data_IF_702843283493
#
_entry.id   IF_702843283493
#
_cell.length_a   1.000
_cell.length_b   1.000
_cell.length_c   1.000
_cell.angle_alpha   90.00
_cell.angle_beta   90.00
_cell.angle_gamma   90.00
#
_symmetry.space_group_name_H-M   'P 1'
#
loop_
_entity.id
_entity.type
_entity.pdbx_description
1 polymer ?
#
# COMPACT_ATOMS: atom_id res chain seq x y z
N UNK A 1 16.11 8.53 0.65
CA UNK A 1 15.17 7.69 -0.19
C UNK A 1 15.13 8.31 -1.77
N UNK A 2 15.09 7.71 -2.79
CA UNK A 2 14.93 7.95 -3.85
C UNK A 2 13.28 8.24 -4.57
N UNK A 3 12.83 8.97 -5.60
CA UNK A 3 11.52 8.46 -6.30
C UNK A 3 11.09 7.46 -7.62
N UNK A 4 9.88 6.85 -7.39
CA UNK A 4 9.73 5.48 -8.11
C UNK A 4 8.62 5.70 -9.10
N UNK A 5 8.22 5.23 -9.77
CA UNK A 5 7.52 4.76 -10.45
C UNK A 5 7.70 2.85 -11.06
N UNK A 6 6.36 2.11 -10.99
CA UNK A 6 6.34 1.10 -11.21
C UNK A 6 5.32 0.42 -12.24
N UNK A 7 5.29 -0.58 -12.73
CA UNK A 7 4.33 -1.20 -13.23
C UNK A 7 4.43 -2.34 -12.74
N UNK A 8 3.10 -3.06 -12.23
CA UNK A 8 3.01 -4.50 -11.89
C UNK A 8 1.60 -4.72 -12.68
N UNK A 9 2.36 -6.54 -13.42
CA UNK A 9 1.60 -7.07 -13.76
C UNK A 9 1.38 -8.30 -13.24
N UNK A 10 -0.45 -8.78 -13.53
CA UNK A 10 -0.75 -10.06 -12.64
C UNK A 10 -1.92 -10.90 -13.73
N UNK A 11 -2.09 -11.78 -14.45
CA UNK A 11 -3.50 -12.79 -14.34
C UNK A 11 -4.07 -13.15 -13.60
N UNK A 12 -5.07 -13.41 -14.45
CA UNK A 12 -6.24 -14.38 -13.77
C UNK A 12 -7.08 -14.49 -14.91
N UNK A 13 -7.09 -15.78 -14.50
CA UNK A 13 -7.93 -16.85 -15.87
C UNK A 13 -8.85 -17.79 -14.85
N UNK A 14 -10.30 -17.70 -15.27
CA UNK A 14 -11.01 -18.92 -15.03
C UNK A 14 -11.58 -18.06 -13.50
N UNK A 15 -11.42 -16.80 -13.11
CA UNK A 15 -11.61 -16.73 -11.86
C UNK A 15 -12.15 -15.41 -11.79
N UNK A 16 -12.43 -14.66 -10.59
CA UNK A 16 -12.91 -13.42 -10.65
C UNK A 16 -11.99 -12.22 -9.31
N UNK A 17 -10.99 -11.83 -9.80
CA UNK A 17 -9.85 -10.85 -9.16
C UNK A 17 -10.57 -9.78 -8.24
N UNK A 18 -11.39 -9.28 -8.56
CA UNK A 18 -12.67 -8.32 -7.82
C UNK A 18 -13.99 -7.96 -8.19
N UNK A 19 -14.74 -8.76 -7.17
CA UNK A 19 -15.86 -8.65 -7.41
C UNK A 19 -16.55 -7.36 -7.23
N UNK A 20 -17.66 -6.91 -7.59
CA UNK A 20 -18.68 -5.76 -7.77
C UNK A 20 -20.01 -5.75 -6.62
N UNK A 21 -19.71 -5.28 -5.50
CA UNK A 21 -20.96 -5.21 -4.44
C UNK A 21 -22.63 -4.95 -5.05
N UNK A 22 -22.25 -3.66 -5.90
CA UNK A 22 -23.30 -3.43 -6.72
C UNK A 22 -23.56 -3.78 -7.87
N UNK A 23 -23.42 -5.15 -8.56
CA UNK A 23 -23.76 -6.23 -9.50
C UNK A 23 -23.56 -7.52 -9.23
N UNK A 24 -23.95 -8.18 -7.54
CA UNK A 24 -23.93 -9.33 -7.36
C UNK A 24 -22.68 -10.18 -7.40
N UNK A 25 -21.61 -9.71 -7.01
CA UNK A 25 -20.23 -9.95 -6.95
C UNK A 25 -19.79 -10.24 -8.14
N UNK A 26 -20.75 -9.95 -9.29
CA UNK A 26 -19.59 -9.84 -10.47
C UNK A 26 -18.36 -9.52 -10.75
N UNK A 27 -17.49 -9.56 -11.67
CA UNK A 27 -16.34 -9.31 -12.05
C UNK A 27 -16.20 -7.49 -12.04
N UNK A 28 -15.76 -7.18 -11.42
CA UNK A 28 -15.74 -5.59 -12.13
C UNK A 28 -15.44 -5.30 -13.11
N UNK A 29 -15.82 -4.41 -14.18
CA UNK A 29 -15.61 -4.29 -15.65
C UNK A 29 -16.31 -2.73 -16.13
N UNK A 30 -15.48 -2.16 -17.16
CA UNK A 30 -16.33 -1.30 -17.95
C UNK A 30 -16.50 -1.91 -18.93
N UNK A 31 -18.35 -2.01 -19.28
CA UNK A 31 -19.43 -3.43 -19.92
C UNK A 31 -18.73 -2.42 -21.57
N UNK A 32 -18.73 -0.97 -21.30
CA UNK A 32 -18.52 -1.00 -23.12
C UNK A 32 -17.39 -1.02 -23.83
N UNK A 33 -16.21 -1.40 -23.12
CA UNK A 33 -14.80 -1.41 -23.91
C UNK A 33 -14.41 -2.73 -23.35
N UNK A 34 -15.55 -3.35 -22.54
CA UNK A 34 -14.94 -4.93 -21.99
C UNK A 34 -13.32 -4.96 -20.74
N UNK A 35 -13.43 -3.95 -20.38
CA UNK A 35 -12.08 -3.72 -19.73
C UNK A 35 -12.13 -4.35 -18.32
N UNK A 36 -11.67 -5.41 -17.95
CA UNK A 36 -11.89 -5.60 -16.26
C UNK A 36 -11.46 -4.57 -15.27
N UNK A 37 -11.92 -4.51 -14.13
CA UNK A 37 -11.24 -3.31 -13.56
C UNK A 37 -11.12 -3.94 -11.72
N UNK A 38 -9.91 -3.56 -11.55
CA UNK A 38 -9.21 -4.06 -10.35
C UNK A 38 -9.07 -2.88 -9.30
N UNK A 39 -10.08 -2.59 -8.25
CA UNK A 39 -9.56 -1.68 -7.42
C UNK A 39 -7.95 -1.51 -6.61
N UNK A 40 -7.21 -0.48 -6.26
CA UNK A 40 -6.14 0.00 -5.94
C UNK A 40 -6.49 -0.76 -4.21
N UNK A 41 -7.48 -0.91 -3.97
CA UNK A 41 -7.66 -1.29 -2.27
C UNK A 41 -7.45 -2.90 -2.48
N UNK A 42 -8.59 -3.24 -3.39
CA UNK A 42 -7.97 -4.72 -3.49
C UNK A 42 -6.44 -5.22 -3.67
N UNK A 43 -5.55 -4.51 -4.12
CA UNK A 43 -4.28 -5.05 -4.41
C UNK A 43 -3.61 -4.69 -3.03
N UNK A 44 -3.90 -4.05 -2.00
CA UNK A 44 -3.77 -2.71 -0.92
C UNK A 44 -3.75 -4.23 0.34
N UNK A 45 -5.13 -4.62 -0.62
CA UNK A 45 -5.36 -5.73 1.14
C UNK A 45 -5.10 -6.82 0.80
N UNK A 46 -4.55 -7.27 -1.08
CA UNK A 46 -3.59 -8.75 -0.70
C UNK A 46 -2.27 -8.12 0.16
N UNK A 47 -1.80 -7.23 -0.15
CA UNK A 47 -0.25 -6.93 0.28
C UNK A 47 -0.58 -7.15 1.70
N UNK A 48 -1.47 -6.20 2.52
CA UNK A 48 -1.97 -6.50 3.87
C UNK A 48 -2.23 -7.73 4.52
N UNK A 49 -3.06 -8.35 4.12
CA UNK A 49 -3.23 -10.22 4.13
C UNK A 49 -1.71 -10.94 4.34
N UNK A 50 -0.83 -10.51 3.21
CA UNK A 50 0.43 -11.32 3.42
C UNK A 50 1.31 -10.84 4.82
N UNK A 51 1.05 -9.72 4.32
CA UNK A 51 2.12 -9.47 5.90
C UNK A 51 1.79 -9.49 7.01
N UNK A 52 0.44 -9.48 7.57
CA UNK A 52 -0.18 -10.30 8.73
C UNK A 52 -0.03 -11.87 8.98
N UNK A 53 -0.38 -12.76 7.98
CA UNK A 53 0.34 -14.47 7.71
C UNK A 53 2.16 -14.80 7.79
N UNK A 54 2.56 -13.71 6.86
CA UNK A 54 4.70 -13.66 6.85
C UNK A 54 5.19 -13.21 7.88
N UNK A 55 4.76 -11.71 8.25
CA UNK A 55 5.41 -10.85 7.89
C UNK A 55 5.39 -9.90 9.59
N UNK A 56 4.13 -10.15 10.53
CA UNK A 56 3.93 -9.71 11.39
C UNK A 56 5.00 -10.17 12.90
N UNK A 57 5.36 -9.52 13.37
CA UNK A 57 6.05 -9.69 14.31
C UNK A 57 6.43 -8.66 15.33
N UNK A 58 7.56 -8.56 16.39
CA UNK A 58 7.63 -7.47 17.52
C UNK A 58 7.42 -6.28 16.99
N UNK A 59 8.69 -6.17 15.71
CA UNK A 59 8.83 -4.91 15.16
C UNK A 59 7.81 -4.08 13.89
N UNK A 60 7.15 -5.18 13.12
CA UNK A 60 6.59 -4.79 12.21
C UNK A 60 5.14 -5.55 12.47
N UNK A 61 3.75 -4.43 12.33
CA UNK A 61 2.54 -4.44 12.71
C UNK A 61 1.83 -3.92 11.54
N UNK A 62 0.36 -4.61 11.07
CA UNK A 62 -0.47 -3.61 10.28
C UNK A 62 -1.24 -3.85 10.67
N UNK A 63 -1.77 -1.92 10.55
CA UNK A 63 -3.20 -1.49 11.62
C UNK A 63 -3.99 -1.83 10.93
N UNK A 64 -4.60 -2.05 9.93
CA UNK A 64 -6.01 -2.13 9.13
C UNK A 64 -5.63 -3.42 9.18
N UNK A 65 -6.58 -4.52 9.76
CA UNK A 65 -6.83 -5.48 9.75
C UNK A 65 -8.03 -6.08 10.31
N UNK A 66 -8.20 -7.28 9.99
CA UNK A 66 -10.04 -8.34 10.70
C UNK A 66 -9.24 -8.93 12.18
N UNK A 67 -9.80 -9.34 13.58
CA UNK A 67 -9.68 -10.00 14.31
C UNK A 67 -10.60 -11.09 14.29
N UNK A 68 -10.40 -11.78 14.05
CA UNK A 68 -11.47 -13.30 13.34
C UNK A 68 -12.18 -12.76 12.58
N UNK A 69 -13.39 -13.31 12.82
CA UNK A 69 -14.41 -12.68 11.73
C UNK A 69 -15.12 -11.24 12.00
N UNK A 70 -14.55 -10.19 12.65
CA UNK A 70 -14.86 -8.84 13.29
C UNK A 70 -13.95 -7.70 12.81
N UNK A 71 -14.49 -7.16 11.56
CA UNK A 71 -13.66 -5.51 11.76
C UNK A 71 -13.79 -4.71 12.60
N UNK A 72 -12.08 -4.46 13.15
CA UNK A 72 -12.16 -3.47 14.06
C UNK A 72 -12.09 -1.91 13.40
N UNK A 73 -12.75 -1.12 14.28
CA UNK A 73 -12.38 -0.01 14.02
C UNK A 73 -11.16 0.75 14.70
N UNK A 74 -11.10 2.15 13.70
CA UNK A 74 -9.59 2.74 14.05
C UNK A 74 -9.38 2.93 15.20
N UNK A 75 -10.97 3.47 16.11
CA UNK A 75 -10.57 4.04 17.32
C UNK A 75 -10.39 2.78 18.43
N UNK A 76 -11.13 1.64 17.93
CA UNK A 76 -10.86 0.43 18.60
C UNK A 76 -9.44 0.25 18.91
N UNK A 77 -8.16 -0.28 17.68
CA UNK A 77 -7.27 -0.21 17.33
C UNK A 77 -5.91 0.85 18.06
N UNK A 78 -6.65 2.17 18.13
CA UNK A 78 -5.30 2.85 17.87
C UNK A 78 -5.90 3.50 19.68
N UNK A 79 -6.90 2.80 20.44
CA UNK A 79 -6.77 3.23 22.08
C UNK A 79 -6.32 1.80 22.48
N UNK A 80 -6.42 0.35 22.04
CA UNK A 80 -5.39 -0.47 22.64
C UNK A 80 -4.11 -0.20 22.28
N UNK A 81 -3.66 0.28 21.22
CA UNK A 81 -2.03 0.44 21.25
C UNK A 81 -1.74 1.59 22.41
N UNK A 82 -2.53 2.51 22.79
CA UNK A 82 -1.86 3.67 23.18
C UNK A 82 -2.26 3.04 24.64
N UNK A 83 -2.90 1.85 25.22
CA UNK A 83 -3.27 1.98 26.59
C UNK A 83 -1.81 1.16 26.56
N UNK A 84 -1.40 0.08 25.85
CA UNK A 84 0.11 -0.43 26.13
C UNK A 84 1.05 0.09 26.14
N UNK A 85 0.94 1.47 25.33
CA UNK A 85 2.37 2.32 25.68
C UNK A 85 2.11 3.41 26.69
N UNK A 86 0.88 3.31 27.49
CA UNK A 86 0.53 3.68 29.01
C UNK A 86 1.24 2.40 29.94
N UNK A 87 1.05 1.93 29.76
CA UNK A 87 1.54 0.37 30.37
C UNK A 87 2.76 0.31 30.47
N UNK A 88 3.72 0.37 29.12
CA UNK A 88 5.05 -0.16 29.29
C UNK A 88 6.24 1.47 29.09
N UNK A 89 6.16 1.95 29.93
CA UNK A 89 6.95 2.86 30.16
C UNK A 89 8.59 2.81 29.17
N UNK A 90 8.86 1.82 29.07
CA UNK A 90 10.35 1.27 28.65
C UNK A 90 10.00 1.28 26.86
N UNK A 91 8.75 0.70 26.30
CA UNK A 91 8.57 0.95 24.96
C UNK A 91 8.22 2.08 24.55
N UNK A 92 7.62 2.94 25.45
CA UNK A 92 7.17 4.52 25.34
C UNK A 92 8.71 5.51 25.26
N UNK A 93 9.68 5.25 25.95
CA UNK A 93 11.39 5.36 25.98
C UNK A 93 12.00 5.09 24.73
N UNK A 94 11.65 4.11 24.32
CA UNK A 94 12.65 3.56 23.35
C UNK A 94 11.62 4.38 21.72
N UNK A 95 10.72 4.16 22.09
CA UNK A 95 9.60 5.48 20.93
C UNK A 95 10.41 6.99 20.41
N UNK A 96 10.30 7.16 21.87
CA UNK A 96 11.14 8.50 22.14
C UNK A 96 12.66 8.51 21.55
N UNK A 97 13.38 7.77 21.67
CA UNK A 97 14.82 7.35 21.91
C UNK A 97 14.84 7.31 19.85
N UNK A 98 14.02 6.53 19.04
CA UNK A 98 13.83 6.30 17.86
C UNK A 98 13.46 7.25 16.65
N UNK A 99 13.34 8.34 17.10
CA UNK A 99 12.44 9.58 16.44
C UNK A 99 13.26 10.42 17.03
N UNK A 100 14.07 11.27 15.98
CA UNK A 100 14.94 12.93 16.77
C UNK A 100 13.75 13.69 16.69
N UNK A 101 12.63 13.68 15.74
CA UNK A 101 11.73 14.82 15.28
C UNK A 101 10.70 14.95 16.54
N UNK A 102 10.30 13.61 17.24
CA UNK A 102 9.61 13.62 17.85
C UNK A 102 10.56 13.72 19.64
N UNK A 103 11.90 13.48 19.56
CA UNK A 103 12.30 14.05 20.97
C UNK A 103 12.21 15.52 20.69
N UNK A 104 12.79 16.18 19.81
CA UNK A 104 12.75 17.91 19.37
C UNK A 104 11.80 18.59 20.00
N UNK A 105 9.84 17.62 19.45
CA UNK A 105 8.85 18.09 19.78
C UNK A 105 8.86 17.82 21.29
N UNK A 106 9.02 16.82 22.07
CA UNK A 106 9.40 17.00 23.61
C UNK A 106 9.75 17.76 24.52
N UNK A 107 11.29 18.06 23.95
CA UNK A 107 12.35 18.72 24.19
C UNK A 107 11.52 19.80 24.48
N UNK A 108 11.12 21.01 23.14
CA UNK A 108 10.39 21.79 22.79
C UNK A 108 8.95 22.25 23.82
N UNK A 109 8.20 21.63 24.00
CA UNK A 109 7.25 21.29 24.99
C UNK A 109 7.55 21.56 26.44
N UNK A 110 8.73 20.70 26.89
CA UNK A 110 9.23 20.61 28.08
C UNK A 110 9.95 22.24 28.40
N UNK A 111 10.88 22.38 27.71
CA UNK A 111 10.86 23.90 27.37
C UNK A 111 10.20 25.48 27.61
N UNK A 112 8.95 25.29 27.32
CA UNK A 112 7.95 26.11 26.70
C UNK A 112 7.09 26.05 28.58
N UNK A 113 7.20 25.64 29.27
CA UNK A 113 6.10 25.13 30.57
C UNK A 113 7.29 25.08 32.08
N UNK A 114 7.07 25.68 32.40
CA UNK A 114 7.71 26.08 33.76
C UNK A 114 7.49 24.99 34.67
N UNK A 115 6.17 24.32 34.98
CA UNK A 115 5.54 23.56 35.86
C UNK A 115 5.54 22.14 35.72
N UNK A 116 6.24 22.30 34.24
CA UNK A 116 6.71 20.45 34.03
C UNK A 116 7.72 20.30 33.48
N UNK A 117 8.79 21.28 33.59
CA UNK A 117 10.48 21.37 33.30
C UNK A 117 10.48 19.78 33.87
N UNK A 118 10.24 19.49 35.08
CA UNK A 118 10.64 18.16 35.89
C UNK A 118 10.31 17.15 35.68
N UNK A 119 9.26 17.23 35.00
CA UNK A 119 8.66 15.57 34.23
C UNK A 119 9.44 15.01 33.34
N UNK A 120 9.41 13.64 33.57
CA UNK A 120 9.61 12.77 32.06
C UNK A 120 8.66 12.95 30.89
N UNK A 121 9.06 12.86 29.67
CA UNK A 121 8.51 12.27 28.70
C UNK A 121 7.61 11.37 28.81
N UNK A 122 7.62 10.70 29.53
CA UNK A 122 6.77 9.12 30.02
C UNK A 122 5.62 9.87 30.79
N UNK A 123 5.88 10.64 31.41
CA UNK A 123 4.57 11.16 32.36
C UNK A 123 4.50 12.26 32.03
N UNK A 124 4.79 13.03 31.08
CA UNK A 124 4.12 13.98 30.19
C UNK A 124 3.09 13.42 29.68
N UNK A 125 3.37 12.47 28.70
CA UNK A 125 2.24 10.99 27.73
C UNK A 125 1.34 10.58 29.23
N UNK A 126 1.79 10.35 30.31
CA UNK A 126 0.34 9.80 30.68
C UNK A 126 -0.28 10.59 31.78
N UNK A 127 0.06 11.79 31.47
CA UNK A 127 -1.00 13.16 32.57
C UNK A 127 -2.43 13.53 31.50
N UNK A 128 -2.22 12.63 30.23
CA UNK A 128 -3.80 12.87 29.00
C UNK A 128 -4.73 11.82 29.89
N UNK A 129 -4.47 10.65 31.17
CA UNK A 129 -5.64 10.00 31.22
C UNK A 129 -6.33 10.29 32.39
N UNK A 130 -5.91 10.61 33.31
CA UNK A 130 -6.49 10.66 34.83
C UNK A 130 -6.40 12.14 35.41
N UNK A 131 -5.40 12.64 35.25
CA UNK A 131 -5.44 14.04 36.21
C UNK A 131 -5.46 15.89 35.87
N UNK A 132 -6.30 15.94 35.82
CA UNK A 132 -5.94 17.53 35.59
C UNK A 132 -4.80 18.21 36.15
N UNK A 133 -3.92 18.81 35.14
CA UNK A 133 -2.77 19.48 35.76
C UNK A 133 -3.54 20.55 36.68
N UNK A 134 -2.97 20.59 38.36
CA UNK A 134 -2.95 21.57 38.85
C UNK A 134 -1.47 22.16 38.68
N UNK A 135 -0.88 23.22 38.29
CA UNK A 135 0.20 23.69 38.41
C UNK A 135 0.69 23.53 39.87
N UNK A 136 1.98 23.49 39.79
CA UNK A 136 2.76 23.80 41.62
C UNK A 136 3.08 25.06 41.68
N UNK A 137 3.11 26.26 40.58
CA UNK A 137 3.27 27.49 41.35
C UNK A 137 2.31 27.57 42.61
N UNK A 138 3.23 28.79 43.39
CA UNK A 138 2.41 29.26 44.53
C UNK A 138 1.25 29.50 44.28
N UNK A 139 0.27 29.97 45.61
CA UNK A 139 -1.01 30.81 44.79
C UNK A 139 -1.15 32.20 44.83
N UNK A 140 0.37 32.69 45.18
CA UNK A 140 0.16 34.25 44.52
C UNK A 140 0.32 34.46 43.04
N UNK A 141 0.81 33.66 42.08
CA UNK A 141 0.52 33.33 41.00
C UNK A 141 -0.14 32.82 39.61
N UNK A 142 -1.72 32.78 40.09
CA UNK A 142 -2.80 32.70 39.62
C UNK A 142 -2.99 32.77 38.32
N UNK A 143 -3.02 33.57 37.70
CA UNK A 143 -2.67 33.77 36.04
C UNK A 143 -1.64 33.12 35.41
N UNK A 144 -0.72 33.31 35.97
CA UNK A 144 0.36 32.15 35.33
C UNK A 144 0.13 30.71 35.00
N UNK A 145 -0.61 30.50 36.22
CA UNK A 145 -1.43 29.04 36.53
C UNK A 145 -2.38 28.85 35.77
N UNK A 146 -3.35 29.45 35.09
CA UNK A 146 -4.35 29.50 34.12
C UNK A 146 -3.62 29.52 32.74
N UNK A 147 -3.01 30.38 32.53
CA UNK A 147 -1.97 30.66 31.00
C UNK A 147 -1.51 29.26 31.04
N UNK A 148 -0.93 28.76 32.12
CA UNK A 148 -0.04 27.42 31.55
C UNK A 148 -0.79 26.31 31.11
N UNK A 149 -2.14 25.81 31.80
CA UNK A 149 -3.12 25.04 31.87
C UNK A 149 -3.89 25.23 30.63
N UNK A 150 -4.00 26.25 30.37
CA UNK A 150 -4.47 26.51 28.77
C UNK A 150 -3.81 26.11 27.79
N UNK A 151 -2.39 26.55 27.57
CA UNK A 151 -1.42 26.08 26.87
C UNK A 151 -1.19 24.87 26.88
N UNK A 152 -1.43 24.19 27.59
CA UNK A 152 -1.60 22.71 27.91
C UNK A 152 -2.39 22.28 27.08
N UNK A 153 -3.65 22.53 27.51
CA UNK A 153 -4.88 22.31 26.79
C UNK A 153 -4.90 22.77 25.21
N UNK A 154 -4.28 23.72 24.58
CA UNK A 154 -4.40 23.99 23.39
C UNK A 154 -3.31 23.15 22.30
N UNK A 155 -2.18 22.69 23.21
CA UNK A 155 -1.10 21.42 22.36
C UNK A 155 -1.30 20.52 23.06
N UNK A 156 -2.27 19.59 23.55
CA UNK A 156 -2.47 18.29 23.68
C UNK A 156 -2.85 17.72 22.41
N UNK A 157 -3.16 17.65 21.57
CA UNK A 157 -3.57 17.76 20.40
C UNK A 157 -2.15 17.34 19.69
N UNK A 158 -1.28 18.29 19.94
CA UNK A 158 -0.01 18.48 18.87
C UNK A 158 0.86 16.92 19.30
N UNK A 159 1.05 17.15 20.55
CA UNK A 159 1.66 16.14 21.36
C UNK A 159 1.36 14.43 21.24
N UNK A 160 -0.33 14.28 20.97
CA UNK A 160 -0.80 13.03 20.75
C UNK A 160 -0.44 12.85 19.27
N UNK A 161 -0.50 14.02 18.29
CA UNK A 161 -0.54 13.36 17.18
C UNK A 161 1.05 13.58 16.72
N UNK A 162 2.08 13.79 17.62
CA UNK A 162 3.46 13.21 17.53
C UNK A 162 3.53 12.00 18.26
N UNK A 163 3.21 11.33 19.19
CA UNK A 163 3.04 9.83 19.68
C UNK A 163 2.65 8.93 18.54
N UNK A 164 1.58 9.70 17.89
CA UNK A 164 0.37 8.69 16.64
C UNK A 164 1.94 8.76 15.67
N UNK A 165 2.68 10.19 15.12
CA UNK A 165 3.03 9.49 14.14
C UNK A 165 5.05 8.94 14.18
N UNK A 166 5.09 9.02 15.46
CA UNK A 166 6.38 7.72 15.80
C UNK A 166 5.72 6.97 16.32
N UNK A 167 4.96 6.54 16.74
CA UNK A 167 3.91 4.94 16.92
C UNK A 167 3.99 4.29 15.02
N UNK A 168 3.66 4.94 14.47
CA UNK A 168 3.35 4.62 12.61
C UNK A 168 4.83 4.30 12.35
N UNK A 169 5.66 5.72 12.56
CA UNK A 169 6.96 5.38 11.72
C UNK A 169 7.88 3.99 12.30
N UNK A 170 7.29 3.87 13.65
CA UNK A 170 8.04 2.28 14.21
C UNK A 170 7.43 1.21 13.67
N UNK A 171 6.06 1.48 14.05
CA UNK A 171 5.69 0.05 14.17
C UNK A 171 4.49 -0.42 12.98
N UNK A 172 3.77 0.28 12.20
CA UNK A 172 2.67 0.07 11.62
C UNK A 172 3.21 0.30 10.16
N UNK A 173 3.95 -0.43 9.27
CA UNK A 173 4.22 -0.08 7.60
C UNK A 173 2.99 -0.35 6.77
N UNK A 174 1.72 -0.54 7.24
CA UNK A 174 0.68 -0.72 6.17
C UNK A 174 0.63 0.91 6.22
N UNK A 175 0.73 1.08 7.04
CA UNK A 175 0.57 3.27 6.96
C UNK A 175 1.84 3.51 6.44
N UNK A 176 2.67 3.54 6.82
CA UNK A 176 4.15 3.90 5.92
C UNK A 176 4.07 4.03 4.66
N UNK A 177 3.54 2.73 4.03
CA UNK A 177 3.13 2.48 2.36
C UNK A 177 2.00 2.77 1.92
N UNK A 178 0.80 2.90 2.45
CA UNK A 178 -0.45 3.10 2.23
C UNK A 178 -1.19 4.51 2.23
N UNK A 179 -0.91 5.02 3.53
CA UNK A 179 -1.17 5.95 4.76
C UNK A 179 -2.94 5.41 5.49
N UNK A 180 -3.23 6.41 5.83
CA UNK A 180 -4.11 6.14 6.99
C UNK A 180 -4.78 7.61 7.23
N UNK A 181 -6.10 7.46 7.51
CA UNK A 181 -6.81 8.69 8.44
C UNK A 181 -7.58 8.24 9.56
N UNK A 182 -6.81 8.60 10.47
CA UNK A 182 -6.91 9.01 11.91
C UNK A 182 -8.38 10.22 12.71
N UNK A 183 -9.22 9.77 13.03
CA UNK A 183 -10.07 10.70 13.32
C UNK A 183 -10.38 9.78 15.08
N UNK A 184 -9.62 10.48 15.81
CA UNK A 184 -9.87 9.28 17.03
C UNK A 184 -9.98 10.58 18.28
N UNK A 185 -10.76 10.42 19.05
CA UNK A 185 -10.93 11.77 20.13
C UNK A 185 -9.39 11.76 20.65
N UNK A 186 -8.86 13.10 20.57
CA UNK A 186 -7.59 12.99 20.84
C UNK A 186 -6.21 13.18 20.53
N UNK A 187 -6.76 12.15 19.18
CA UNK A 187 -5.44 12.01 18.01
C UNK A 187 -6.47 12.13 16.53
N UNK A 188 -5.76 13.02 16.26
CA UNK A 188 -6.24 13.68 14.74
C UNK A 188 -5.44 13.85 14.06
N UNK A 189 -5.03 12.80 12.89
CA UNK A 189 -3.91 13.13 11.92
C UNK A 189 -4.04 12.35 10.70
N UNK A 190 -4.00 13.13 9.66
CA UNK A 190 -4.14 12.31 8.31
C UNK A 190 -2.99 11.76 7.91
N UNK A 191 -2.45 10.47 7.31
CA UNK A 191 -1.29 10.10 6.87
C UNK A 191 -1.51 9.88 5.54
N UNK A 192 -0.64 10.84 4.15
CA UNK A 192 -0.68 10.65 2.94
C UNK A 192 0.33 9.28 2.74
N UNK A 193 0.28 8.31 2.76
CA UNK A 193 0.94 7.07 1.82
C UNK A 193 2.15 7.45 0.72
N UNK A 194 3.17 7.31 1.00
CA UNK A 194 4.39 7.04 -0.01
C UNK A 194 4.11 6.41 -0.93
N UNK A 195 3.28 5.37 -1.05
CA UNK A 195 3.29 4.17 -2.40
C UNK A 195 1.57 4.88 -2.63
N UNK A 196 1.35 5.25 -4.19
CA UNK A 196 -0.15 5.62 -4.45
C UNK A 196 0.22 4.39 -5.77
N UNK A 197 -0.99 3.95 -5.94
CA UNK A 197 -1.40 2.87 -6.78
C UNK A 197 -2.67 3.27 -7.29
N UNK A 198 -2.51 3.34 -8.93
CA UNK A 198 -3.54 3.37 -9.60
C UNK A 198 -4.74 2.32 -9.80
N UNK A 199 -5.79 2.77 -9.96
CA UNK A 199 -6.86 1.80 -10.04
C UNK A 199 -6.39 0.47 -11.34
N UNK A 200 -6.14 -0.82 -11.10
CA UNK A 200 -5.81 -2.09 -12.17
C UNK A 200 -6.84 -2.26 -13.35
N UNK A 201 -6.38 -2.19 -14.31
CA UNK A 201 -7.49 -2.92 -15.42
C UNK A 201 -6.72 -3.60 -16.35
N UNK A 202 -7.67 -4.06 -17.17
CA UNK A 202 -7.04 -5.37 -18.02
C UNK A 202 -6.00 -4.48 -19.50
N UNK A 203 -5.24 -5.07 -19.77
CA UNK A 203 -4.52 -4.85 -20.97
C UNK A 203 -5.13 -4.27 -22.18
N UNK A 204 -6.02 -5.55 -22.05
CA UNK A 204 -7.37 -6.01 -23.15
C UNK A 204 -8.46 -6.02 -23.12
N UNK A 205 -9.63 -5.98 -23.88
CA UNK A 205 -10.78 -6.67 -23.75
C UNK A 205 -10.64 -7.97 -23.35
N UNK A 206 -11.72 -8.20 -22.47
CA UNK A 206 -11.79 -9.79 -21.29
C UNK A 206 -13.82 -9.81 -21.76
N UNK A 207 -13.33 -11.61 -21.77
CA UNK A 207 -15.04 -12.05 -21.99
C UNK A 207 -15.04 -12.62 -20.06
N UNK A 208 -16.46 -12.68 -20.26
CA UNK A 208 -16.91 -13.27 -19.32
C UNK A 208 -17.76 -14.96 -19.23
N UNK A 209 -17.66 -15.32 -17.69
CA UNK A 209 -16.98 -16.95 -18.44
C UNK A 209 -18.44 -17.33 -17.17
N UNK A 210 -19.86 -17.88 -17.73
CA UNK A 210 -20.87 -17.92 -16.38
C UNK A 210 -21.38 -19.04 -16.35
N UNK A 211 -21.09 -19.55 -14.83
CA UNK A 211 -21.52 -20.96 -14.64
C UNK A 211 -22.79 -20.88 -13.22
N UNK A 212 -23.23 -22.17 -13.70
CA UNK A 212 -24.45 -22.74 -12.65
C UNK A 212 -23.87 -23.39 -11.54
N UNK A 213 -23.98 -22.58 -10.00
CA UNK A 213 -23.38 -23.69 -9.11
C UNK A 213 -24.54 -24.56 -8.64
N UNK A 214 -24.95 -25.24 -8.25
CA UNK A 214 -26.00 -25.85 -7.08
C UNK A 214 -24.78 -27.01 -6.54
N UNK A 215 -25.94 -25.97 -4.76
CA UNK A 215 -25.46 -26.82 -3.06
C UNK A 215 -26.58 -27.78 -3.13
N UNK A 216 -26.01 -28.53 -2.35
CA UNK A 216 -27.14 -29.65 -1.49
C UNK A 216 -26.69 -29.54 -0.42
N UNK A 217 -27.89 -29.02 0.89
CA UNK A 217 -27.33 -29.02 1.94
C UNK A 217 -28.10 -30.18 2.79
N UNK A 218 -27.61 -30.89 3.53
CA UNK A 218 -28.11 -31.90 4.63
C UNK A 218 -29.44 -31.89 4.93
N UNK A 219 -30.79 -31.83 4.77
CA UNK A 219 -31.82 -31.76 5.37
C UNK A 219 -31.75 -32.61 7.06
N UNK A 220 -32.82 -31.82 7.65
CA UNK A 220 -32.96 -32.41 9.58
C UNK A 220 -34.02 -33.65 8.62
N UNK A 221 -34.41 -33.79 7.72
CA UNK A 221 -35.53 -34.75 7.92
C UNK A 221 -35.82 -35.69 6.01
N UNK A 222 -36.11 -36.39 5.36
CA UNK A 222 -35.44 -36.80 4.23
C UNK A 222 -36.39 -36.06 2.87
N UNK A 223 -37.60 -34.92 3.12
CA UNK A 223 -38.01 -34.78 1.96
C UNK A 223 -37.70 -32.76 2.41
N UNK A 224 -36.92 -32.15 3.53
CA UNK A 224 -36.50 -31.13 3.95
C UNK A 224 -35.49 -30.54 2.96
N UNK A 225 -34.85 -31.34 1.73
CA UNK A 225 -33.75 -30.95 0.82
C UNK A 225 -33.17 -29.74 0.19
N UNK A 226 -32.88 -28.75 0.84
CA UNK A 226 -33.60 -27.43 -0.03
C UNK A 226 -31.92 -27.77 -0.89
N UNK A 227 -32.43 -28.00 -2.31
CA UNK A 227 -31.45 -27.43 -3.14
C UNK A 227 -31.09 -26.02 -3.81
N UNK A 228 -29.92 -25.42 -3.06
CA UNK A 228 -29.86 -23.85 -3.82
C UNK A 228 -28.56 -23.71 -5.42
N UNK A 229 -29.38 -22.80 -5.88
CA UNK A 229 -28.74 -22.61 -7.57
C UNK A 229 -28.35 -21.31 -7.06
N UNK A 230 -27.18 -21.29 -7.33
CA UNK A 230 -26.05 -20.32 -7.42
C UNK A 230 -25.70 -19.60 -8.83
N UNK A 231 -24.81 -18.65 -9.27
CA UNK A 231 -24.21 -18.19 -10.82
C UNK A 231 -22.80 -17.56 -10.03
N UNK A 232 -21.93 -17.95 -10.80
CA UNK A 232 -21.07 -17.20 -10.61
C UNK A 232 -20.34 -17.13 -11.73
N UNK A 233 -19.93 -15.50 -11.89
CA UNK A 233 -19.47 -15.02 -12.78
C UNK A 233 -17.79 -15.12 -12.74
N UNK A 234 -16.96 -15.59 -13.93
CA UNK A 234 -15.84 -15.24 -13.98
C UNK A 234 -15.16 -14.87 -14.92
N UNK A 235 -13.53 -13.84 -15.07
CA UNK A 235 -13.14 -13.55 -16.57
C UNK A 235 -12.29 -15.21 -16.95
N UNK A 236 -13.10 -14.83 -18.38
CA UNK A 236 -11.86 -16.43 -18.90
C UNK A 236 -10.45 -16.05 -19.13
N UNK A 237 -9.62 -15.06 -19.21
CA UNK A 237 -8.46 -14.59 -19.37
C UNK A 237 -8.55 -13.03 -19.32
N UNK A 238 -8.27 -12.59 -18.10
CA UNK A 238 -7.00 -11.00 -18.19
C UNK A 238 -5.75 -11.01 -17.64
N UNK A 239 -5.32 -10.01 -18.37
CA UNK A 239 -3.54 -9.37 -17.82
C UNK A 239 -4.05 -8.45 -17.46
N UNK A 240 -3.92 -7.90 -16.45
CA UNK A 240 -4.36 -6.98 -15.06
C UNK A 240 -2.89 -6.27 -14.85
N UNK A 241 -2.99 -4.79 -15.41
CA UNK A 241 -1.60 -4.11 -14.91
C UNK A 241 -2.14 -3.13 -14.00
N UNK A 242 -1.35 -2.89 -12.74
CA UNK A 242 -1.10 -1.73 -12.11
C UNK A 242 -0.18 -0.85 -12.38
N UNK A 243 -0.57 0.81 -12.19
CA UNK A 243 1.01 1.61 -11.89
C UNK A 243 1.06 2.14 -11.01
N UNK A 244 1.79 2.33 -9.82
CA UNK A 244 2.25 3.44 -9.00
C UNK A 244 3.14 3.78 -8.84
N UNK A 245 3.59 4.49 -7.73
CA UNK A 245 4.24 6.00 -7.10
C UNK A 245 4.76 5.72 -6.12
N UNK A 246 6.28 5.98 -6.02
CA UNK A 246 6.20 6.20 -4.86
C UNK A 246 7.02 7.26 -4.14
N UNK A 247 6.79 8.14 -3.37
CA UNK A 247 7.21 9.66 -3.17
C UNK A 247 8.04 9.53 -2.01
N UNK A 248 9.66 10.23 -2.05
CA UNK A 248 10.33 10.17 -1.09
C UNK A 248 10.01 11.77 0.12
N UNK A 249 9.26 12.40 -0.62
CA UNK A 249 8.61 13.53 0.75
C UNK A 249 7.60 12.92 1.45
N UNK A 250 6.95 11.94 1.02
CA UNK A 250 5.87 11.55 1.70
C UNK A 250 6.63 10.52 2.38
N UNK A 251 7.75 9.66 2.29
CA UNK A 251 8.33 8.41 2.75
C UNK A 251 8.90 8.91 4.21
N UNK A 252 9.68 10.16 3.81
CA UNK A 252 10.35 10.95 4.97
C UNK A 252 9.45 11.19 5.99
N UNK A 253 8.02 11.59 5.42
CA UNK A 253 6.81 12.14 6.74
C UNK A 253 6.50 11.25 7.20
N UNK A 254 6.36 10.04 6.63
CA UNK A 254 5.75 9.06 7.45
C UNK A 254 6.67 7.64 7.63
N UNK A 255 8.01 8.27 7.73
CA UNK A 255 9.08 7.03 8.16
C UNK A 255 9.24 6.55 7.40
N UNK A 256 8.69 5.64 6.18
CA UNK A 256 9.32 5.23 5.20
C UNK A 256 10.42 4.90 4.72
N UNK A 257 11.57 3.96 4.95
CA UNK A 257 12.98 3.84 4.72
C UNK A 257 13.13 2.70 3.97
N UNK A 258 13.84 2.96 3.13
CA UNK A 258 14.76 2.63 1.83
C UNK A 258 14.87 0.84 1.93
N UNK A 259 15.10 0.47 3.35
CA UNK A 259 14.78 -1.00 3.97
C UNK A 259 13.86 -1.48 4.08
N UNK A 260 12.98 -0.51 3.67
CA UNK A 260 11.71 -1.39 3.53
C UNK A 260 10.64 -1.66 2.28
N UNK A 261 11.47 -1.61 1.38
CA UNK A 261 11.16 -1.35 -0.06
C UNK A 261 11.55 -3.02 -0.52
N UNK A 262 12.36 -3.67 -0.36
CA UNK A 262 12.35 -4.82 -0.59
C UNK A 262 10.81 -5.84 0.13
N UNK A 263 10.74 -5.09 1.04
CA UNK A 263 9.54 -6.10 1.19
C UNK A 263 8.12 -5.69 1.05
N UNK A 264 8.04 -4.45 0.91
CA UNK A 264 7.13 -4.10 -0.62
C UNK A 264 6.71 -4.85 -1.74
N UNK A 265 7.88 -4.88 -2.13
CA UNK A 265 8.05 -5.73 -3.86
C UNK A 265 7.72 -7.03 -3.33
N UNK A 266 8.82 -7.76 -2.35
CA UNK A 266 8.38 -9.28 -1.77
C UNK A 266 6.64 -9.54 -1.86
N UNK A 267 6.02 -8.37 -1.65
CA UNK A 267 4.50 -8.67 -0.75
C UNK A 267 3.83 -8.60 -1.44
N UNK A 268 4.09 -6.90 -2.82
CA UNK A 268 3.39 -7.29 -3.65
C UNK A 268 3.31 -8.62 -5.06
N UNK A 269 4.33 -8.98 -5.27
CA UNK A 269 4.30 -10.44 -6.07
C UNK A 269 4.06 -11.49 -5.52
N UNK A 270 4.25 -11.67 -3.56
CA UNK A 270 3.85 -13.10 -3.34
C UNK A 270 2.49 -12.95 -3.02
N UNK A 271 2.09 -12.01 -2.23
CA UNK A 271 0.82 -11.96 -2.12
C UNK A 271 -0.80 -11.95 -2.65
N UNK A 272 -0.83 -12.10 -4.40
CA UNK A 272 -1.45 -12.79 -5.45
C UNK A 272 -1.41 -14.50 -5.23
N UNK A 273 -0.66 -14.70 -4.69
CA UNK A 273 -0.27 -16.65 -4.74
C UNK A 273 -1.16 -16.67 -3.51
N UNK A 274 -0.76 -16.26 -2.55
CA UNK A 274 -1.42 -16.87 -1.45
C UNK A 274 -2.78 -16.37 -0.93
N UNK A 275 -3.59 -15.50 -1.27
CA UNK A 275 -4.67 -15.44 -1.35
C UNK A 275 -5.77 -15.44 -1.91
N UNK A 276 -5.52 -17.24 -2.00
CA UNK A 276 -6.31 -17.60 -3.06
C UNK A 276 -7.36 -18.39 -1.89
N UNK A 277 -8.66 -17.81 -2.96
CA UNK A 277 -10.13 -18.48 -2.24
C UNK A 277 -10.56 -18.98 -3.84
N UNK A 278 -11.76 -19.96 -3.41
CA UNK A 278 -12.53 -20.73 -4.22
C UNK A 278 -12.78 -19.40 -5.57
N UNK A 279 -13.11 -18.72 -5.63
CA UNK A 279 -13.31 -17.39 -6.25
C UNK A 279 -11.95 -16.76 -7.15
N UNK A 280 -10.79 -16.74 -6.68
CA UNK A 280 -9.65 -16.10 -7.16
C UNK A 280 -8.44 -16.56 -7.20
N UNK A 281 -8.69 -18.13 -7.01
CA UNK A 281 -7.30 -19.60 -7.26
C UNK A 281 -6.65 -19.06 -8.44
N UNK A 282 -6.74 -18.62 -9.21
CA UNK A 282 -5.84 -18.67 -10.77
C UNK A 282 -5.84 -17.51 -11.00
N UNK A 283 -4.71 -16.68 -10.53
CA UNK A 283 -4.12 -15.56 -10.25
C UNK A 283 -2.57 -15.25 -9.90
N UNK A 284 -1.70 -15.20 -10.98
CA UNK A 284 -0.54 -14.98 -11.02
C UNK A 284 0.40 -13.91 -11.07
N UNK A 285 1.60 -13.67 -10.07
CA UNK A 285 2.19 -12.22 -10.85
C UNK A 285 3.08 -12.96 -12.09
N UNK A 286 3.37 -11.84 -12.42
CA UNK A 286 3.63 -11.77 -14.08
C UNK A 286 5.15 -11.06 -14.10
N UNK A 287 4.97 -10.25 -13.87
CA UNK A 287 6.10 -8.59 -14.14
C UNK A 287 5.86 -7.78 -13.34
N UNK A 288 7.37 -7.02 -12.53
CA UNK A 288 7.29 -6.10 -11.76
C UNK A 288 8.42 -5.31 -12.26
N UNK A 289 8.13 -4.30 -12.78
CA UNK A 289 8.95 -3.28 -13.24
C UNK A 289 9.29 -1.52 -13.20
N UNK A 290 10.27 -1.37 -11.72
CA UNK A 290 10.42 -0.25 -11.55
C UNK A 290 11.23 0.72 -11.82
N UNK A 291 11.52 2.18 -11.99
CA UNK A 291 11.83 3.12 -12.17
C UNK A 291 12.58 3.49 -10.79
N UNK A 292 13.59 4.20 -10.74
CA UNK A 292 14.09 4.90 -9.50
C UNK A 292 14.93 5.87 -10.19
N UNK A 293 14.72 7.17 -9.70
CA UNK A 293 14.67 7.83 -10.30
C UNK A 293 15.89 8.60 -9.64
N UNK A 294 17.63 10.28 -10.15
CA UNK A 294 18.17 10.42 -9.47
C UNK A 294 17.15 11.41 -8.86
N UNK A 295 18.27 11.70 -7.56
CA UNK A 295 17.53 13.27 -7.35
C UNK A 295 16.80 13.32 -6.08
N UNK A 296 16.41 11.98 -5.59
CA UNK A 296 15.72 12.14 -4.14
C UNK A 296 17.16 13.04 -3.54
N UNK A 297 16.07 13.76 -2.10
CA UNK A 297 16.47 14.94 -1.70
C UNK A 297 17.85 14.80 -1.09
N UNK A 298 18.49 15.20 -1.27
CA UNK A 298 20.38 15.11 -1.27
C UNK A 298 20.25 16.68 -0.45
N UNK A 299 20.28 16.80 0.93
CA UNK A 299 20.94 17.88 1.88
C UNK A 299 20.71 19.38 1.39
N UNK A 300 20.04 20.04 -0.24
CA UNK A 300 20.01 21.59 0.05
C UNK A 300 18.84 22.05 0.34
N UNK A 301 18.25 22.33 1.40
CA UNK A 301 16.52 22.55 2.21
C UNK A 301 16.27 23.69 1.41
N UNK A 302 16.72 24.58 0.58
CA UNK A 302 17.00 25.64 -0.30
C UNK A 302 16.50 25.68 -1.52
N UNK A 303 16.56 23.81 -2.33
CA UNK A 303 16.95 23.69 -3.52
C UNK A 303 15.42 22.35 -3.38
N UNK A 304 14.02 22.75 -4.28
CA UNK A 304 13.88 21.87 -4.58
C UNK A 304 14.34 20.80 -5.76
N UNK A 305 13.93 19.51 -5.76
CA UNK A 305 15.27 18.94 -6.73
C UNK A 305 14.59 19.60 -7.98
N UNK A 306 15.46 20.40 -8.89
CA UNK A 306 14.92 21.12 -9.77
C UNK A 306 14.02 19.93 -10.92
N UNK A 307 14.26 18.85 -11.37
CA UNK A 307 13.33 17.78 -12.00
C UNK A 307 13.05 16.86 -10.94
N UNK A 308 12.00 16.85 -10.20
CA UNK A 308 11.26 15.62 -9.55
C UNK A 308 9.77 15.52 -9.71
N UNK A 309 9.66 14.40 -11.35
CA UNK A 309 8.01 13.63 -10.97
C UNK A 309 8.21 13.41 -11.87
N UNK A 310 7.58 11.93 -12.55
CA UNK A 310 6.79 11.23 -13.23
C UNK A 310 6.52 11.40 -15.08
N UNK A 311 7.60 11.72 -15.90
CA UNK A 311 7.43 12.41 -17.30
C UNK A 311 6.94 11.26 -18.09
N UNK A 312 6.96 9.57 -17.78
CA UNK A 312 6.31 8.51 -18.45
C UNK A 312 4.38 8.71 -18.37
N UNK A 313 3.95 9.26 -17.30
CA UNK A 313 2.56 8.93 -16.80
C UNK A 313 2.48 7.65 -16.64
N UNK A 314 1.08 7.34 -16.94
CA UNK A 314 0.75 5.83 -16.79
C UNK A 314 1.68 5.04 -17.92
N UNK A 315 2.17 4.04 -16.81
CA UNK A 315 3.55 3.22 -17.77
C UNK A 315 2.51 2.28 -18.48
N UNK A 316 1.36 1.98 -18.71
CA UNK A 316 0.70 0.89 -18.64
C UNK A 316 0.35 1.19 -20.45
N UNK A 317 -0.22 2.92 -20.46
CA UNK A 317 -0.62 3.24 -21.72
C UNK A 317 0.62 3.26 -22.60
N UNK A 318 1.52 2.42 -22.33
CA UNK A 318 2.69 2.40 -23.73
C UNK A 318 3.25 1.01 -23.65
N UNK A 319 2.42 0.09 -23.14
CA UNK A 319 2.27 -1.44 -23.65
C UNK A 319 1.37 -1.34 -24.49
N UNK A 320 1.34 -2.32 -25.70
CA UNK A 320 1.13 -2.49 -27.20
C UNK A 320 0.50 -4.11 -26.77
N UNK A 321 -0.66 -4.43 -26.16
CA UNK A 321 -1.02 -6.09 -26.90
C UNK A 321 -2.29 -6.51 -27.46
N UNK A 322 -1.53 -8.19 -28.39
CA UNK A 322 -2.42 -8.26 -29.69
C UNK A 322 -2.54 -9.60 -29.08
N UNK A 323 -3.83 -9.97 -29.71
CA UNK A 323 -4.36 -11.44 -29.17
C UNK A 323 -3.81 -12.22 -31.07
N UNK A 324 -2.97 -13.04 -30.54
CA UNK A 324 -2.15 -14.35 -31.24
C UNK A 324 -3.10 -15.70 -30.99
N UNK A 325 -4.70 -15.66 -30.08
CA UNK A 325 -5.28 -17.01 -29.97
C UNK A 325 -5.93 -17.64 -31.27
N UNK A 326 -5.80 -18.83 -31.14
CA UNK A 326 -5.86 -19.74 -32.01
C UNK A 326 -7.43 -19.67 -32.32
N UNK A 327 -7.81 -19.06 -33.86
CA UNK A 327 -9.04 -18.66 -33.95
C UNK A 327 -9.50 -17.15 -34.28
N UNK A 328 -8.83 -16.71 -33.57
CA UNK A 328 -9.32 -14.88 -33.48
C UNK A 328 -9.26 -14.25 -34.81
N UNK A 329 -9.83 -13.95 -35.53
CA UNK A 329 -10.37 -13.25 -37.09
C UNK A 329 -9.38 -12.18 -37.19
N UNK A 330 -8.71 -11.71 -35.51
CA UNK A 330 -7.29 -10.27 -36.11
C UNK A 330 -6.86 -10.17 -34.74
N UNK A 331 -5.54 -9.41 -35.09
CA UNK A 331 -4.60 -8.78 -33.69
C UNK A 331 -5.81 -8.45 -32.57
N UNK A 332 -6.77 -7.59 -33.07
CA UNK A 332 -7.83 -6.99 -32.07
C UNK A 332 -8.66 -7.74 -31.98
N UNK A 333 -8.59 -9.43 -32.20
CA UNK A 333 -9.98 -9.97 -31.38
C UNK A 333 -9.40 -10.93 -30.18
N UNK A 334 -9.60 -10.50 -28.84
CA UNK A 334 -9.83 -11.32 -27.81
C UNK A 334 -10.75 -11.86 -27.04
N UNK A 335 -11.17 -12.05 -28.27
CA UNK A 335 -12.36 -13.31 -27.64
C UNK A 335 -12.41 -14.75 -27.13
N UNK A 336 -11.11 -15.13 -27.75
CA UNK A 336 -10.57 -16.74 -27.88
C UNK A 336 -9.32 -16.59 -26.80
N UNK A 337 -8.92 -15.47 -26.33
CA UNK A 337 -7.88 -15.67 -25.60
C UNK A 337 -8.75 -15.73 -23.93
N UNK A 338 -7.70 -17.28 -23.89
CA UNK A 338 -7.75 -18.07 -22.40
C UNK A 338 -6.60 -18.48 -21.90
N UNK A 339 -5.37 -18.26 -21.98
CA UNK A 339 -3.83 -18.00 -21.38
C UNK A 339 -3.15 -16.88 -21.98
N UNK A 340 -1.89 -16.54 -21.46
CA UNK A 340 -0.76 -15.52 -21.73
C UNK A 340 -0.03 -16.02 -22.65
N UNK A 341 -0.56 -17.15 -22.87
CA UNK A 341 0.29 -17.46 -24.37
C UNK A 341 -0.52 -17.21 -25.86
N UNK A 342 -1.97 -16.96 -25.34
CA UNK A 342 -2.66 -16.29 -26.66
C UNK A 342 -2.56 -14.69 -27.11
N UNK A 343 -1.57 -14.13 -26.10
CA UNK A 343 -1.28 -12.67 -25.96
C UNK A 343 0.42 -12.63 -26.34
N UNK A 344 0.13 -11.62 -27.09
CA UNK A 344 1.82 -10.86 -27.94
C UNK A 344 1.76 -9.61 -26.71
N UNK A 345 2.53 -9.23 -25.95
CA UNK A 345 3.25 -8.21 -25.51
C UNK A 345 4.34 -6.91 -25.97
N UNK A 346 3.84 -6.18 -26.31
CA UNK A 346 5.32 -4.99 -27.21
C UNK A 346 5.55 -3.89 -25.50
N UNK A 347 6.78 -4.28 -25.37
CA UNK A 347 6.61 -2.99 -24.56
C UNK A 347 7.83 -1.93 -25.07
N UNK A 348 8.22 -2.09 -26.30
CA UNK A 348 9.17 -1.37 -26.92
C UNK A 348 8.50 0.12 -26.75
N UNK A 349 7.34 0.57 -26.93
CA UNK A 349 6.76 2.08 -26.79
C UNK A 349 7.54 2.34 -25.82
N UNK A 350 7.23 1.78 -24.46
CA UNK A 350 7.57 2.16 -23.56
C UNK A 350 9.03 2.31 -22.91
N UNK A 351 10.01 1.50 -23.36
CA UNK A 351 11.09 1.09 -23.28
C UNK A 351 11.94 2.73 -24.12
N UNK A 352 11.61 2.88 -25.33
CA UNK A 352 11.83 4.33 -26.10
C UNK A 352 11.65 5.61 -24.94
N UNK A 353 10.74 5.49 -24.43
CA UNK A 353 9.98 6.06 -23.66
C UNK A 353 11.06 6.87 -22.57
N UNK A 354 10.92 5.43 -21.57
CA UNK A 354 12.34 5.37 -20.90
C UNK A 354 14.09 5.96 -20.94
N UNK A 355 14.33 5.02 -22.13
CA UNK A 355 15.17 6.02 -23.06
C UNK A 355 15.53 7.61 -23.46
N UNK A 356 14.26 8.38 -23.12
CA UNK A 356 14.24 9.42 -23.42
C UNK A 356 14.56 10.39 -21.98
N UNK A 357 14.57 9.72 -21.13
CA UNK A 357 14.88 10.25 -19.46
C UNK A 357 16.01 9.43 -18.83
N UNK A 358 16.92 8.89 -19.42
CA UNK A 358 17.68 7.88 -18.83
C UNK A 358 18.62 8.26 -17.92
N UNK A 359 19.03 9.54 -18.63
CA UNK A 359 19.95 10.40 -17.51
C UNK A 359 19.25 10.43 -16.91
N UNK A 360 17.94 11.09 -16.39
CA UNK A 360 17.24 11.26 -14.75
C UNK A 360 17.15 9.72 -14.24
N UNK A 361 17.47 8.76 -14.56
CA UNK A 361 17.28 7.29 -13.95
C UNK A 361 18.47 6.85 -13.31
N UNK A 362 18.31 6.58 -12.39
CA UNK A 362 19.61 5.41 -11.71
C UNK A 362 19.35 4.72 -11.72
N UNK A 363 18.48 3.22 -11.11
CA UNK A 363 18.15 2.12 -11.35
C UNK A 363 16.60 1.51 -12.24
N UNK A 364 16.79 0.42 -13.11
CA UNK A 364 15.50 0.37 -13.48
C UNK A 364 15.80 -1.48 -12.99
N UNK A 365 14.71 -1.58 -11.94
CA UNK A 365 14.56 -3.03 -11.44
C UNK A 365 13.18 -4.16 -12.15
N UNK A 366 13.50 -5.36 -12.21
CA UNK A 366 12.36 -5.79 -12.83
C UNK A 366 12.71 -7.24 -12.46
N UNK A 367 11.99 -8.02 -12.32
CA UNK A 367 11.38 -8.99 -11.42
C UNK A 367 10.03 -9.68 -12.54
N UNK A 368 10.20 -10.99 -12.90
CA UNK A 368 9.67 -11.62 -13.92
C UNK A 368 8.92 -13.15 -13.42
N UNK A 369 7.90 -13.61 -13.52
CA UNK A 369 7.61 -14.78 -13.77
C UNK A 369 8.69 -16.06 -14.48
N UNK A 370 8.73 -16.97 -14.38
CA UNK A 370 9.07 -17.76 -14.73
C UNK A 370 8.98 -18.26 -16.26
N UNK A 371 7.71 -17.52 -16.89
CA UNK A 371 7.30 -17.64 -18.29
C UNK A 371 7.57 -17.04 -19.48
N UNK A 372 8.03 -17.86 -20.26
CA UNK A 372 8.86 -17.32 -21.94
C UNK A 372 8.33 -16.44 -22.03
N UNK A 373 7.01 -15.11 -22.10
CA UNK A 373 6.28 -14.75 -22.32
C UNK A 373 7.00 -13.11 -21.53
N UNK A 374 8.14 -13.21 -20.60
CA UNK A 374 8.77 -12.31 -20.22
C UNK A 374 10.69 -12.44 -20.13
N UNK A 375 10.56 -13.50 -21.11
CA UNK A 375 12.23 -14.27 -20.73
C UNK A 375 12.99 -13.07 -21.21
N UNK A 376 12.97 -12.22 -22.57
CA UNK A 376 13.69 -11.36 -23.51
C UNK A 376 13.55 -9.69 -22.70
N UNK A 377 12.50 -9.64 -21.88
CA UNK A 377 12.05 -8.04 -21.40
C UNK A 377 13.61 -7.47 -21.16
N UNK A 378 14.56 -7.65 -20.34
CA UNK A 378 15.80 -7.18 -20.60
C UNK A 378 16.84 -7.10 -21.29
N UNK A 379 16.71 -8.11 -22.49
CA UNK A 379 17.52 -7.75 -23.89
C UNK A 379 16.77 -7.15 -24.64
N UNK A 380 15.47 -6.58 -24.18
CA UNK A 380 15.10 -5.30 -25.34
C UNK A 380 14.47 -4.23 -24.52
N UNK A 381 15.13 -4.41 -23.55
CA UNK A 381 15.65 -2.94 -22.57
C UNK A 381 16.77 -2.29 -23.35
N UNK A 382 17.75 -3.65 -23.33
CA UNK A 382 19.04 -3.21 -23.85
C UNK A 382 19.12 -3.18 -25.55
N UNK A 383 17.98 -3.62 -26.18
CA UNK A 383 18.15 -3.19 -27.67
C UNK A 383 17.44 -1.86 -28.21
N UNK A 384 16.40 -1.56 -26.86
CA UNK A 384 15.67 0.32 -26.64
C UNK A 384 17.19 1.19 -26.17
N UNK A 385 18.22 0.92 -26.60
CA UNK A 385 19.38 1.58 -26.05
C UNK A 385 19.50 2.01 -24.62
N UNK A 386 19.04 1.15 -23.38
CA UNK A 386 19.26 1.59 -21.94
C UNK A 386 20.59 0.84 -21.85
N UNK A 387 21.24 1.68 -20.77
CA UNK A 387 22.66 1.11 -20.56
C UNK A 387 22.42 -0.04 -19.32
N UNK A 388 23.35 -0.96 -19.41
CA UNK A 388 22.81 -2.11 -18.75
C UNK A 388 23.48 -2.15 -17.10
N UNK A 389 24.14 -1.26 -16.85
CA UNK A 389 24.72 -0.95 -15.35
C UNK A 389 23.49 -0.51 -14.62
N UNK A 390 22.21 -0.05 -15.18
CA UNK A 390 21.34 0.88 -14.83
C UNK A 390 20.37 -0.50 -14.44
N UNK A 391 20.14 -1.22 -15.25
CA UNK A 391 19.29 -2.88 -15.17
C UNK A 391 19.35 -4.19 -13.75
N UNK A 392 18.85 -3.86 -12.97
CA UNK A 392 19.12 -4.61 -12.18
C UNK A 392 17.62 -5.90 -12.28
N UNK A 393 18.07 -6.89 -12.43
CA UNK A 393 16.91 -8.00 -11.98
C UNK A 393 16.84 -8.41 -10.26
N UNK A 394 15.82 -8.54 -9.76
CA UNK A 394 15.07 -8.90 -8.76
C UNK A 394 15.24 -10.39 -8.33
N UNK A 395 15.75 -10.77 -7.69
CA UNK A 395 14.89 -12.19 -6.96
C UNK A 395 14.18 -12.68 -5.99
N UNK A 396 13.18 -12.80 -6.35
CA UNK A 396 11.83 -12.54 -5.08
C UNK A 396 11.38 -14.09 -4.63
#
# INVERSE_FOLDING_TARGET
MNNFEFLFLYDAALCNPNGDPDQENKPRMDRATKTNLVSSFRLKRYIRDYLIDNETGDTIDIFVRQMGDRKISVESRLNDEIQKLKENKVSFELLVQNDIEFKEIFQKYRSSIVSISDKSDFELFLLDSEEKIKSNLGKEKADEQKKEELFIKNNKGYINNAVLTALVKSKFIDIRFFGGAFAVKGYSKTFTGAIQLNMGFSLHPVELYSNGLSTIMPAKKEDDGNNMLGRFENLKYSLIGFAGTINSKKADINGLKDTDLPLFRSSLIKSILETRTESKKNQYSRLYLEIEYKGGRKEDENMLPKETYGRIGDLRNHIKVTSIAKDALNEDDFTKVVCLKDISLDFMPLFKKIKMIEDKIEKIRIWKSLDDSFESIMEKLIEAGISNEKIEELTI
#
